data_IF_679051500567
#
_entry.id   IF_679051500567
#
_cell.length_a   1.000
_cell.length_b   1.000
_cell.length_c   1.000
_cell.angle_alpha   90.00
_cell.angle_beta   90.00
_cell.angle_gamma   90.00
#
_symmetry.space_group_name_H-M   'P 1'
#
loop_
_entity.id
_entity.type
_entity.pdbx_description
1 polymer ?
#
# COMPACT_ATOMS: atom_id res chain seq x y z
N UNK A 1 -2.35 13.36 -6.53
CA UNK A 1 -2.09 14.23 -7.72
C UNK A 1 -1.91 13.84 -8.53
N UNK A 2 -2.06 14.55 -10.05
CA UNK A 2 -1.81 13.82 -10.89
C UNK A 2 -2.00 15.31 -12.08
N UNK A 3 -0.97 15.23 -12.81
CA UNK A 3 -0.55 16.48 -13.85
C UNK A 3 -0.53 15.20 -15.21
N UNK A 4 -1.01 16.09 -16.36
CA UNK A 4 -1.23 15.16 -17.75
C UNK A 4 -1.08 16.30 -18.56
N UNK A 5 -0.49 16.36 -19.59
CA UNK A 5 0.13 17.28 -20.96
C UNK A 5 0.38 16.67 -22.09
N UNK A 6 -0.36 16.64 -23.18
CA UNK A 6 -0.19 16.68 -24.66
C UNK A 6 0.36 17.80 -25.69
N UNK A 7 1.35 17.69 -26.12
CA UNK A 7 2.23 18.90 -27.20
C UNK A 7 1.97 18.11 -28.35
N UNK A 8 2.04 19.25 -29.46
CA UNK A 8 2.07 19.16 -30.62
C UNK A 8 3.34 20.04 -30.83
N UNK A 9 4.05 19.56 -32.14
CA UNK A 9 5.34 20.49 -32.78
C UNK A 9 5.31 19.89 -34.07
N UNK A 10 6.53 20.44 -34.87
CA UNK A 10 6.76 20.20 -35.99
C UNK A 10 5.87 20.11 -37.33
N UNK A 11 4.46 21.20 -37.30
CA UNK A 11 2.98 20.86 -37.86
C UNK A 11 2.54 19.55 -37.93
N UNK A 12 2.15 19.25 -36.49
CA UNK A 12 1.61 17.88 -36.18
C UNK A 12 2.13 16.94 -36.25
N UNK A 13 3.49 16.82 -36.59
CA UNK A 13 4.45 15.77 -36.97
C UNK A 13 4.80 14.90 -36.15
N UNK A 14 5.01 15.98 -34.65
CA UNK A 14 5.68 15.47 -33.20
C UNK A 14 4.71 15.54 -32.29
N UNK A 15 4.13 14.30 -32.06
CA UNK A 15 3.80 14.54 -30.34
C UNK A 15 4.27 13.92 -28.99
N UNK A 16 3.94 14.90 -28.03
CA UNK A 16 4.60 14.84 -26.76
C UNK A 16 3.35 14.51 -26.11
N UNK A 17 3.50 13.33 -25.16
CA UNK A 17 2.98 13.18 -24.09
C UNK A 17 3.57 12.88 -22.76
N UNK A 18 3.18 13.88 -21.78
CA UNK A 18 3.68 14.09 -20.22
C UNK A 18 2.48 13.52 -19.19
N UNK A 19 2.99 12.57 -18.40
CA UNK A 19 2.38 12.41 -17.37
C UNK A 19 2.92 11.87 -16.03
N UNK A 20 2.71 12.39 -14.90
CA UNK A 20 3.20 12.46 -13.79
C UNK A 20 1.95 12.32 -12.79
N UNK A 21 2.77 11.42 -11.77
CA UNK A 21 1.45 11.23 -10.27
C UNK A 21 2.04 11.03 -9.46
N UNK A 22 1.41 11.61 -8.28
CA UNK A 22 1.92 11.31 -6.72
C UNK A 22 1.02 10.61 -5.74
N UNK A 23 0.97 9.89 -5.63
CA UNK A 23 -0.07 9.45 -4.35
C UNK A 23 0.49 9.04 -2.92
N UNK A 24 -0.02 9.76 -1.81
CA UNK A 24 0.25 9.42 -0.49
C UNK A 24 -0.98 8.66 -0.05
N UNK A 25 -0.66 7.54 0.76
CA UNK A 25 -1.32 7.11 1.86
C UNK A 25 -0.64 7.23 2.97
N UNK A 26 -1.30 7.26 4.01
CA UNK A 26 -0.82 7.18 5.11
C UNK A 26 -2.18 6.37 6.24
N UNK A 27 -1.70 5.10 6.68
CA UNK A 27 -2.77 4.37 7.35
C UNK A 27 -2.02 4.15 8.95
N UNK A 28 -3.10 4.12 9.79
CA UNK A 28 -3.05 4.37 10.94
C UNK A 28 -3.52 2.72 11.60
N UNK A 29 -3.30 1.65 12.33
CA UNK A 29 -4.47 1.03 12.98
C UNK A 29 -5.17 0.17 12.20
N UNK A 30 -4.81 0.24 11.01
CA UNK A 30 -5.69 -0.63 9.69
C UNK A 30 -5.80 -2.21 10.57
N UNK A 31 -7.23 -2.40 10.22
CA UNK A 31 -8.00 -3.82 11.12
C UNK A 31 -7.31 -4.96 10.29
N UNK A 32 -6.23 -5.95 10.79
CA UNK A 32 -6.17 -6.87 10.51
C UNK A 32 -7.68 -8.19 9.86
N UNK A 33 -7.32 -8.36 8.77
CA UNK A 33 -8.52 -10.01 8.79
C UNK A 33 -8.01 -10.54 9.58
N UNK A 34 -8.76 -12.03 10.14
CA UNK A 34 -8.45 -12.97 10.41
C UNK A 34 -8.59 -13.10 12.32
N UNK A 35 -8.03 -14.09 13.12
CA UNK A 35 -8.54 -13.65 14.31
C UNK A 35 -7.80 -13.29 15.26
N UNK A 36 -6.21 -13.34 14.30
CA UNK A 36 -4.67 -12.34 14.96
C UNK A 36 -5.05 -10.78 14.63
N UNK A 37 -4.63 -9.92 15.82
CA UNK A 37 -4.81 -8.54 15.52
C UNK A 37 -6.28 -7.73 15.41
N UNK A 38 -7.02 -8.40 15.14
CA UNK A 38 -8.72 -8.12 14.86
C UNK A 38 -9.38 -7.78 16.38
N UNK A 39 -9.65 -6.68 16.82
CA UNK A 39 -10.35 -6.60 17.95
C UNK A 39 -11.56 -6.88 17.94
N UNK A 40 -12.03 -6.35 16.89
CA UNK A 40 -13.65 -7.19 16.25
C UNK A 40 -13.88 -8.99 17.09
N UNK A 41 -13.33 -9.34 16.85
CA UNK A 41 -13.10 -10.80 17.15
C UNK A 41 -12.80 -10.70 18.89
N UNK A 42 -12.45 -10.29 19.42
CA UNK A 42 -12.01 -10.00 20.57
C UNK A 42 -13.78 -9.62 21.46
N UNK A 43 -14.32 -8.69 20.62
CA UNK A 43 -15.29 -8.06 21.33
C UNK A 43 -16.62 -9.43 21.11
N UNK A 44 -16.38 -10.01 19.89
CA UNK A 44 -17.50 -10.60 19.73
C UNK A 44 -17.54 -12.41 20.76
N UNK A 45 -16.15 -12.86 21.16
CA UNK A 45 -16.20 -13.55 21.83
C UNK A 45 -15.70 -13.57 23.40
N UNK A 46 -16.24 -11.93 23.70
CA UNK A 46 -16.89 -11.50 24.98
C UNK A 46 -18.02 -11.96 25.45
N UNK A 47 -17.65 -12.67 26.36
CA UNK A 47 -19.08 -13.46 27.43
C UNK A 47 -20.14 -12.86 27.66
N UNK A 48 -21.19 -12.75 27.09
CA UNK A 48 -22.84 -12.02 26.98
C UNK A 48 -22.82 -12.04 28.61
N UNK A 49 -22.84 -12.76 29.65
CA UNK A 49 -22.86 -12.43 31.11
C UNK A 49 -21.57 -11.20 31.53
N UNK A 50 -20.94 -10.57 31.07
CA UNK A 50 -19.98 -10.02 31.83
C UNK A 50 -20.27 -8.65 30.88
N UNK A 51 -19.92 -7.77 32.22
CA UNK A 51 -20.08 -6.23 31.75
C UNK A 51 -19.20 -5.52 30.43
N UNK A 52 -19.33 -5.77 29.85
CA UNK A 52 -18.72 -5.24 28.91
C UNK A 52 -17.97 -3.68 29.09
N UNK A 53 -18.77 -2.38 29.59
CA UNK A 53 -18.05 -1.16 30.22
C UNK A 53 -17.04 -1.49 30.84
N UNK A 54 -16.42 -2.89 31.54
CA UNK A 54 -15.36 -2.48 32.55
C UNK A 54 -14.41 -3.12 31.45
N UNK A 55 -14.09 -3.30 30.61
CA UNK A 55 -12.99 -3.69 29.53
C UNK A 55 -12.82 -2.24 29.37
N UNK A 56 -13.07 -1.06 29.03
CA UNK A 56 -12.72 0.22 28.64
C UNK A 56 -11.44 0.39 29.84
N UNK A 57 -11.55 -0.48 30.92
CA UNK A 57 -10.37 -0.13 31.57
C UNK A 57 -9.26 -0.88 31.18
N UNK A 58 -9.14 -0.89 30.21
CA UNK A 58 -8.22 -1.33 29.74
C UNK A 58 -6.83 -1.80 30.18
N UNK A 59 -5.96 -1.08 30.84
CA UNK A 59 -4.98 -1.00 31.34
C UNK A 59 -5.07 -1.20 32.91
N UNK A 60 -4.07 -1.56 33.88
CA UNK A 60 -3.97 -1.68 35.25
C UNK A 60 -2.30 -1.29 35.60
N UNK A 61 -1.99 -0.41 36.36
CA UNK A 61 -0.60 -0.36 36.71
C UNK A 61 0.02 -1.94 37.58
N UNK A 62 1.65 -1.91 37.02
CA UNK A 62 1.70 -3.47 37.52
C UNK A 62 3.13 -2.72 38.43
N UNK A 63 2.60 -3.14 39.67
CA UNK A 63 3.71 -2.02 40.99
C UNK A 63 5.19 -2.54 40.85
N UNK A 64 4.81 -3.95 40.26
CA UNK A 64 6.26 -5.15 40.43
C UNK A 64 6.92 -5.05 38.62
N UNK A 65 6.08 -4.57 37.65
CA UNK A 65 6.82 -4.21 36.34
C UNK A 65 7.26 -2.61 36.34
N UNK A 66 6.72 -1.83 37.04
CA UNK A 66 6.40 -0.68 37.25
C UNK A 66 5.95 0.28 36.17
N UNK A 67 5.02 -0.57 35.22
CA UNK A 67 4.58 -0.56 33.86
C UNK A 67 3.13 -0.66 33.99
N UNK A 68 2.00 0.05 32.67
CA UNK A 68 0.91 -0.14 32.66
C UNK A 68 0.91 -1.19 32.05
N UNK A 69 -0.07 -2.83 32.58
CA UNK A 69 -0.51 -4.12 31.78
C UNK A 69 -1.61 -3.92 31.13
N UNK A 70 -2.14 -4.82 30.58
CA UNK A 70 -3.09 -5.05 30.11
C UNK A 70 -4.13 -5.84 31.18
N UNK A 71 -5.42 -4.94 30.84
CA UNK A 71 -6.65 -5.68 32.33
C UNK A 71 -7.34 -6.59 30.83
N UNK A 72 -7.73 -8.02 31.01
CA UNK A 72 -8.41 -8.35 30.44
C UNK A 72 -9.25 -9.98 31.27
N UNK A 73 -10.16 -9.95 31.21
CA UNK A 73 -11.05 -10.35 32.45
C UNK A 73 -11.04 -11.93 32.07
N UNK A 74 -11.21 -11.51 30.74
CA UNK A 74 -11.49 -13.23 30.72
C UNK A 74 -9.91 -13.83 30.58
N UNK A 75 -9.52 -15.18 30.76
CA UNK A 75 -8.72 -15.62 31.84
C UNK A 75 -7.84 -16.35 30.56
N UNK A 76 -7.96 -16.94 29.79
CA UNK A 76 -7.01 -17.49 28.82
C UNK A 76 -7.83 -17.29 27.43
N UNK A 77 -7.14 -16.52 26.48
CA UNK A 77 -7.23 -16.51 25.06
C UNK A 77 -7.23 -18.04 24.75
N UNK A 78 -8.41 -18.81 24.37
CA UNK A 78 -8.34 -19.40 23.07
C UNK A 78 -8.31 -18.26 22.02
N UNK A 79 -7.35 -18.53 21.03
CA UNK A 79 -6.60 -17.17 20.07
C UNK A 79 -6.52 -15.84 20.02
N UNK A 80 -5.50 -16.12 21.25
CA UNK A 80 -4.83 -14.86 21.34
C UNK A 80 -5.66 -13.63 21.71
N UNK A 81 -6.48 -13.87 21.93
CA UNK A 81 -7.86 -12.77 22.56
C UNK A 81 -7.11 -11.24 23.18
N UNK A 82 -7.24 -10.42 22.68
CA UNK A 82 -6.68 -9.62 23.84
C UNK A 82 -7.81 -8.08 24.33
N UNK A 83 -7.74 -7.49 24.99
CA UNK A 83 -8.79 -6.63 25.06
C UNK A 83 -8.93 -5.57 23.94
N UNK A 84 -9.80 -5.56 23.26
CA UNK A 84 -9.84 -4.76 21.84
C UNK A 84 -9.34 -3.13 21.88
N UNK A 85 -9.76 -2.45 23.18
CA UNK A 85 -8.98 -1.02 23.54
C UNK A 85 -7.28 -0.65 23.71
N UNK A 86 -7.20 -2.48 24.09
CA UNK A 86 -5.32 -2.51 24.42
C UNK A 86 -5.37 -2.54 23.17
N UNK A 87 -5.36 -3.21 22.38
CA UNK A 87 -4.98 -3.34 20.88
C UNK A 87 -4.99 -2.13 19.97
N UNK A 88 -5.71 -1.30 20.47
CA UNK A 88 -6.42 0.29 19.20
C UNK A 88 -5.45 1.14 20.09
N UNK A 89 -5.44 1.03 21.29
CA UNK A 89 -4.23 2.28 22.06
C UNK A 89 -2.73 1.76 22.41
N UNK A 90 -2.66 0.55 22.51
CA UNK A 90 -1.11 0.19 22.70
C UNK A 90 -0.44 -0.51 21.82
N UNK A 91 -1.18 -1.51 20.69
CA UNK A 91 -0.31 -1.60 19.74
C UNK A 91 -1.14 -0.95 18.56
N UNK A 92 0.24 -0.29 18.35
CA UNK A 92 0.06 0.97 17.48
C UNK A 92 0.73 0.65 16.06
N UNK A 93 -0.05 0.37 14.80
CA UNK A 93 0.67 0.09 13.47
C UNK A 93 0.61 1.33 12.44
N UNK A 94 1.27 1.54 11.85
CA UNK A 94 1.28 2.70 10.68
C UNK A 94 2.06 2.12 10.00
N UNK A 95 1.10 2.26 8.43
CA UNK A 95 1.79 2.26 6.94
C UNK A 95 1.68 3.34 6.15
N UNK A 96 2.77 4.11 5.86
CA UNK A 96 2.83 4.66 5.07
C UNK A 96 3.20 4.39 3.27
N UNK A 97 2.67 5.21 2.78
CA UNK A 97 3.23 4.79 1.34
C UNK A 97 3.20 6.01 0.55
N UNK A 98 3.97 6.28 0.24
CA UNK A 98 4.22 7.50 -1.43
C UNK A 98 4.59 6.80 -2.48
N UNK A 99 4.03 6.83 -3.65
CA UNK A 99 3.45 6.23 -5.34
C UNK A 99 4.54 7.29 -6.28
N UNK A 100 5.00 7.36 -6.58
CA UNK A 100 5.30 8.17 -7.97
C UNK A 100 5.21 7.27 -9.13
N UNK A 101 4.43 8.02 -9.94
CA UNK A 101 4.63 7.41 -11.36
C UNK A 101 4.62 8.65 -12.31
N UNK A 102 5.55 7.79 -13.32
CA UNK A 102 5.89 9.25 -14.28
C UNK A 102 5.83 8.15 -15.72
N UNK A 103 5.17 8.97 -16.70
CA UNK A 103 5.57 8.22 -18.62
C UNK A 103 5.63 9.76 -19.75
N UNK A 104 6.36 8.84 -20.22
CA UNK A 104 6.53 10.32 -21.49
C UNK A 104 5.89 9.17 -22.56
N UNK A 105 5.53 9.75 -23.56
CA UNK A 105 5.10 9.00 -24.49
C UNK A 105 5.64 10.18 -25.78
N UNK A 106 6.35 9.47 -27.08
CA UNK A 106 6.94 10.52 -28.11
C UNK A 106 6.34 9.71 -29.19
N UNK A 107 5.62 10.55 -30.04
CA UNK A 107 5.12 9.82 -31.41
C UNK A 107 5.46 10.86 -32.34
N UNK A 108 6.14 10.20 -33.26
CA UNK A 108 6.74 10.86 -34.74
C UNK A 108 6.09 10.72 -35.99
N UNK A 109 5.72 11.55 -37.10
CA UNK A 109 5.18 10.81 -38.07
C UNK A 109 6.15 11.15 -39.16
N UNK A 110 6.59 9.98 -39.99
CA UNK A 110 7.66 10.43 -41.09
C UNK A 110 6.86 10.63 -42.10
N UNK A 111 5.99 9.89 -42.62
CA UNK A 111 5.01 9.70 -43.82
C UNK A 111 2.99 9.75 -42.75
N UNK A 112 2.59 10.07 -43.94
CA UNK A 112 0.96 9.34 -43.58
C UNK A 112 0.56 8.14 -43.23
N UNK A 113 1.23 7.10 -44.01
CA UNK A 113 1.34 5.53 -43.29
C UNK A 113 2.56 5.51 -42.53
N UNK A 114 3.70 6.07 -42.06
CA UNK A 114 5.02 5.51 -40.97
C UNK A 114 4.84 6.48 -40.17
N UNK A 115 4.36 6.03 -39.01
CA UNK A 115 5.22 6.40 -37.69
C UNK A 115 5.37 5.98 -36.46
N UNK A 116 6.61 6.27 -35.67
CA UNK A 116 7.38 6.07 -34.49
C UNK A 116 6.63 6.45 -33.15
N UNK A 117 6.90 5.34 -32.58
CA UNK A 117 6.58 6.17 -31.09
C UNK A 117 7.56 5.33 -30.22
N UNK A 118 7.71 6.12 -28.90
CA UNK A 118 8.72 5.46 -27.91
C UNK A 118 8.08 5.88 -26.92
N UNK A 119 7.76 4.72 -26.02
CA UNK A 119 7.49 5.52 -24.30
C UNK A 119 8.09 5.04 -23.29
N UNK A 120 8.27 5.54 -22.67
CA UNK A 120 8.70 5.07 -21.09
C UNK A 120 7.70 5.32 -20.03
N UNK A 121 7.97 4.05 -19.17
CA UNK A 121 7.58 4.40 -17.60
C UNK A 121 7.59 4.10 -16.42
N UNK A 122 8.15 4.67 -15.26
CA UNK A 122 8.42 4.77 -14.01
C UNK A 122 7.36 4.70 -13.09
N UNK A 123 7.45 3.62 -12.55
CA UNK A 123 6.48 3.61 -11.44
C UNK A 123 7.38 3.40 -10.01
N UNK A 124 7.41 4.29 -8.93
CA UNK A 124 8.32 4.15 -7.66
C UNK A 124 7.55 4.02 -6.81
N UNK A 125 7.16 2.70 -6.02
CA UNK A 125 6.55 2.75 -5.06
C UNK A 125 7.75 2.68 -3.57
N UNK A 126 7.60 3.43 -2.32
CA UNK A 126 7.86 3.85 -1.16
C UNK A 126 6.89 3.38 0.29
N UNK A 127 7.37 2.23 0.72
CA UNK A 127 6.41 1.93 1.78
C UNK A 127 7.06 1.63 3.06
N UNK A 128 6.65 2.38 4.30
CA UNK A 128 7.55 2.32 5.67
C UNK A 128 6.60 1.94 6.50
N UNK A 129 6.28 0.39 7.02
CA UNK A 129 5.97 -0.20 8.24
C UNK A 129 6.78 0.19 9.21
N UNK A 130 5.72 0.65 10.27
CA UNK A 130 6.18 0.23 11.85
C UNK A 130 4.98 -0.06 12.56
N UNK A 131 5.18 -1.09 13.50
CA UNK A 131 4.68 -1.63 14.61
C UNK A 131 5.15 -1.55 15.76
N UNK A 132 4.02 -1.10 16.60
CA UNK A 132 4.74 -1.21 18.29
C UNK A 132 3.56 -2.13 19.33
N UNK A 133 4.19 -3.01 20.04
CA UNK A 133 3.58 -4.13 20.82
C UNK A 133 3.90 -3.73 21.71
N UNK A 134 3.08 -3.25 22.79
CA UNK A 134 3.21 -3.02 24.38
C UNK A 134 3.62 -3.98 25.07
N UNK A 135 4.30 -3.62 26.03
CA UNK A 135 4.87 -5.05 27.12
C UNK A 135 3.30 -5.18 28.08
N UNK A 136 3.32 -6.34 27.78
CA UNK A 136 1.57 -7.25 28.35
C UNK A 136 0.96 -7.43 27.28
N UNK A 137 1.35 -7.32 26.16
CA UNK A 137 0.16 -7.91 25.08
C UNK A 137 0.72 -9.56 25.07
N UNK A 138 -0.31 -10.08 24.03
CA UNK A 138 -0.22 -11.75 24.48
C UNK A 138 1.05 -11.50 23.53
N UNK A 139 1.87 -13.16 24.42
CA UNK A 139 3.07 -13.12 23.71
C UNK A 139 3.14 -13.80 22.16
N UNK A 140 1.97 -14.12 21.76
CA UNK A 140 1.90 -14.40 20.48
C UNK A 140 1.96 -13.35 19.37
N UNK A 141 1.72 -12.19 20.08
CA UNK A 141 1.75 -11.17 19.20
C UNK A 141 3.09 -10.54 19.57
N UNK A 142 4.13 -10.25 21.27
CA UNK A 142 4.87 -9.42 21.69
C UNK A 142 5.84 -10.32 21.72
N UNK A 143 6.05 -11.75 21.32
CA UNK A 143 7.49 -12.42 21.19
C UNK A 143 7.89 -12.74 22.94
N UNK A 144 7.62 -12.63 23.80
CA UNK A 144 8.00 -12.71 25.21
C UNK A 144 7.30 -11.31 26.16
N UNK A 145 7.44 -11.00 27.14
CA UNK A 145 6.91 -10.31 28.05
C UNK A 145 7.43 -8.45 28.05
N UNK A 146 8.36 -8.37 27.39
CA UNK A 146 8.90 -6.88 26.81
C UNK A 146 8.17 -5.92 25.69
N UNK A 147 7.60 -7.00 25.50
CA UNK A 147 7.09 -6.13 23.97
C UNK A 147 7.61 -6.55 22.96
N UNK A 148 7.75 -5.88 21.43
CA UNK A 148 7.93 -5.52 20.20
C UNK A 148 7.59 -4.69 19.33
N UNK A 149 8.82 -4.77 18.59
CA UNK A 149 9.02 -3.70 17.66
C UNK A 149 9.63 -3.92 16.38
N UNK A 150 8.59 -3.92 15.52
CA UNK A 150 9.04 -3.77 13.81
C UNK A 150 9.14 -2.84 13.00
N UNK A 151 9.74 -2.93 11.97
CA UNK A 151 10.03 -1.61 11.07
C UNK A 151 10.38 -2.36 9.95
N UNK A 152 9.93 -1.82 9.33
CA UNK A 152 10.29 -2.03 7.88
C UNK A 152 10.37 -1.49 6.66
N UNK A 153 11.20 -1.07 5.66
CA UNK A 153 10.92 -0.38 4.91
C UNK A 153 11.42 -1.04 3.61
N UNK A 154 10.28 -0.85 2.29
CA UNK A 154 10.09 -1.83 1.25
C UNK A 154 10.26 -0.45 0.05
N UNK A 155 10.83 -0.39 -1.27
CA UNK A 155 11.13 -0.11 -2.55
C UNK A 155 10.87 -0.59 -3.50
N UNK A 156 9.89 -0.50 -3.81
CA UNK A 156 9.62 -1.23 -5.32
C UNK A 156 9.63 -0.44 -6.85
N UNK A 157 10.61 -0.53 -7.34
CA UNK A 157 10.62 -0.07 -8.76
C UNK A 157 10.50 -0.61 -9.78
N UNK A 158 9.71 0.01 -11.06
CA UNK A 158 8.90 -0.44 -11.91
C UNK A 158 9.86 0.26 -13.39
N UNK A 159 10.33 -0.11 -14.14
CA UNK A 159 10.68 0.80 -15.53
C UNK A 159 10.46 -0.14 -16.64
N UNK A 160 9.72 0.52 -17.35
CA UNK A 160 9.20 0.02 -19.12
C UNK A 160 9.35 1.19 -19.91
N UNK A 161 10.35 0.42 -20.98
CA UNK A 161 10.87 1.46 -22.36
C UNK A 161 10.32 0.53 -23.28
N UNK A 162 9.74 1.20 -24.66
CA UNK A 162 9.47 0.41 -25.78
C UNK A 162 9.62 1.44 -26.75
N UNK A 163 9.53 1.04 -27.81
CA UNK A 163 10.20 1.66 -29.51
C UNK A 163 9.00 0.91 -30.58
N UNK A 164 8.21 1.45 -30.86
CA UNK A 164 7.03 0.97 -32.09
C UNK A 164 7.34 1.47 -33.26
N UNK A 165 7.68 0.78 -34.51
CA UNK A 165 7.02 1.64 -35.61
C UNK A 165 5.99 0.81 -36.24
N UNK A 166 4.87 1.84 -36.97
CA UNK A 166 3.73 1.22 -36.95
C UNK A 166 3.69 1.80 -38.48
N UNK A 167 3.18 0.29 -39.39
CA UNK A 167 3.01 0.89 -41.33
C UNK A 167 1.05 0.62 -41.25
N UNK A 168 0.90 1.66 -42.13
CA UNK A 168 -0.87 1.66 -42.37
C UNK A 168 -0.78 2.40 -43.61
N UNK A 169 -0.59 1.23 -44.23
CA UNK A 169 -0.63 2.09 -45.95
C UNK A 169 -2.06 1.28 -46.87
N UNK A 170 -2.73 1.71 -47.72
CA UNK A 170 -3.73 1.57 -48.40
C UNK A 170 -2.90 1.65 -50.22
N UNK A 171 -3.03 0.74 -50.49
CA UNK A 171 -2.42 0.13 -51.73
C UNK A 171 -3.71 -0.50 -52.79
N UNK A 172 -4.65 0.48 -53.45
CA UNK A 172 -5.35 0.25 -54.39
C UNK A 172 -6.90 -0.36 -52.84
N UNK A 173 -7.12 -1.63 -53.37
CA UNK A 173 -8.15 -2.42 -52.80
C UNK A 173 -7.84 -3.20 -51.01
N UNK A 174 -6.10 -2.98 -50.79
CA UNK A 174 -5.52 -3.88 -49.96
C UNK A 174 -5.24 -2.44 -48.84
N UNK A 175 -5.10 -3.14 -47.66
CA UNK A 175 -4.93 -2.54 -46.21
C UNK A 175 -3.46 -3.11 -45.61
N UNK A 176 -2.66 -2.62 -45.80
CA UNK A 176 -1.33 -2.97 -45.08
C UNK A 176 -1.02 -2.63 -43.80
N UNK A 177 -1.17 -2.85 -42.73
CA UNK A 177 -0.82 -2.84 -41.41
C UNK A 177 -0.32 -3.85 -40.59
N UNK A 178 1.54 -3.37 -40.30
CA UNK A 178 2.35 -3.60 -39.76
C UNK A 178 2.71 -3.19 -38.75
N UNK A 179 3.12 -3.47 -37.53
CA UNK A 179 3.61 -3.27 -36.03
C UNK A 179 4.83 -3.77 -35.51
N UNK A 180 5.87 -3.05 -36.03
CA UNK A 180 7.22 -3.89 -35.28
C UNK A 180 7.48 -2.98 -33.75
N UNK A 181 8.31 -3.73 -32.73
CA UNK A 181 8.34 -2.98 -31.97
C UNK A 181 9.37 -3.72 -31.11
N UNK A 182 10.10 -3.26 -30.16
CA UNK A 182 11.33 -3.59 -29.10
C UNK A 182 11.08 -3.17 -27.71
N UNK A 183 10.85 -3.66 -26.61
CA UNK A 183 10.69 -3.22 -25.15
C UNK A 183 12.22 -4.47 -24.00
#
# INVERSE_FOLDING_TARGET
FTIRNTSTFLNDKLQLDLGASYIKQDDKNMVSQGQYWNPVMAAYLFPRGENFEEIKTFERFDDSRKIPVQYWPIAESTYASQNPYWTAFRNVSTNNKSRYMFNVGLTYKITDWINLAARYRMDDTYVKFERKIYASSDQVFAEGTKGHYEYSNYNDRQEYADFMVNINKQIKDFNISANLGWS
#
